data_IF_498861428476
#
_entry.id   IF_498861428476
#
_cell.length_a   1.000
_cell.length_b   1.000
_cell.length_c   1.000
_cell.angle_alpha   90.00
_cell.angle_beta   90.00
_cell.angle_gamma   90.00
#
_symmetry.space_group_name_H-M   'P 1'
#
loop_
_entity.id
_entity.type
_entity.pdbx_description
1 polymer ?
#
# COMPACT_ATOMS: atom_id res chain seq x y z
N UNK A 1 -52.23 -15.16 -6.82
CA UNK A 1 -51.53 -15.46 -7.77
C UNK A 1 -50.68 -14.35 -8.48
N UNK A 2 -49.66 -13.43 -7.62
CA UNK A 2 -49.42 -12.19 -8.15
C UNK A 2 -48.67 -12.68 -9.48
N UNK A 3 -48.87 -12.16 -10.98
CA UNK A 3 -48.27 -11.70 -11.82
C UNK A 3 -46.88 -11.07 -11.61
N UNK A 4 -45.60 -11.69 -12.69
CA UNK A 4 -43.95 -11.51 -12.31
C UNK A 4 -44.59 -10.72 -13.74
N UNK A 5 -43.60 -9.19 -13.88
CA UNK A 5 -43.17 -8.39 -14.63
C UNK A 5 -42.01 -8.74 -14.72
N UNK A 6 -41.42 -8.73 -15.98
CA UNK A 6 -40.33 -9.68 -16.56
C UNK A 6 -39.45 -7.50 -16.28
N UNK A 7 -38.55 -7.47 -15.26
CA UNK A 7 -37.64 -6.08 -14.96
C UNK A 7 -37.04 -6.18 -16.46
N UNK A 8 -36.82 -4.90 -16.98
CA UNK A 8 -36.45 -4.41 -18.70
C UNK A 8 -34.61 -4.48 -18.13
N UNK A 9 -33.80 -5.25 -18.67
CA UNK A 9 -32.85 -4.89 -18.94
C UNK A 9 -32.23 -3.89 -19.15
N UNK A 10 -31.75 -3.04 -18.34
CA UNK A 10 -31.29 -1.33 -18.60
C UNK A 10 -29.57 -1.90 -19.52
N UNK A 11 -29.67 -1.63 -20.90
CA UNK A 11 -28.67 -1.79 -21.74
C UNK A 11 -27.76 -0.61 -21.20
N UNK A 12 -26.30 -0.79 -20.48
CA UNK A 12 -25.61 0.30 -20.79
C UNK A 12 -24.78 0.13 -22.27
N UNK A 13 -24.95 1.09 -22.75
CA UNK A 13 -24.48 1.32 -24.06
C UNK A 13 -23.25 1.81 -23.44
N UNK A 14 -21.90 1.14 -24.45
CA UNK A 14 -20.08 1.30 -24.10
C UNK A 14 -20.30 2.68 -25.56
N UNK A 15 -20.15 3.91 -24.50
CA UNK A 15 -20.09 4.97 -25.52
C UNK A 15 -18.90 5.14 -26.12
N UNK A 16 -18.95 5.44 -27.38
CA UNK A 16 -18.16 6.04 -28.38
C UNK A 16 -17.29 6.86 -27.73
N UNK A 17 -15.85 7.04 -27.77
CA UNK A 17 -15.68 8.23 -28.37
C UNK A 17 -14.22 8.44 -27.39
N UNK A 18 -12.77 8.06 -27.64
CA UNK A 18 -11.73 8.79 -27.87
C UNK A 18 -10.17 8.52 -28.22
N UNK A 19 -10.37 8.37 -29.60
CA UNK A 19 -9.15 7.68 -30.19
C UNK A 19 -7.98 8.53 -30.48
N UNK A 20 -6.82 8.96 -29.37
CA UNK A 20 -5.70 9.94 -30.12
C UNK A 20 -5.12 8.32 -30.14
N UNK A 21 -4.64 8.40 -31.34
CA UNK A 21 -3.17 8.02 -31.84
C UNK A 21 -2.33 8.71 -32.16
N UNK A 22 -1.25 8.52 -32.26
CA UNK A 22 0.35 9.29 -32.74
C UNK A 22 1.34 10.49 -32.76
N UNK A 23 2.13 10.17 -32.53
CA UNK A 23 3.56 10.80 -33.34
C UNK A 23 4.30 10.91 -31.15
N UNK A 24 5.73 10.66 -31.35
CA UNK A 24 6.94 10.95 -32.64
C UNK A 24 8.07 9.64 -32.20
N UNK A 25 8.47 9.35 -33.21
CA UNK A 25 9.45 8.33 -33.09
C UNK A 25 10.80 8.90 -32.46
N UNK A 26 11.57 7.90 -32.15
CA UNK A 26 13.23 7.86 -32.04
C UNK A 26 14.07 9.37 -31.86
N UNK A 27 14.55 8.70 -31.08
CA UNK A 27 16.25 9.08 -31.27
C UNK A 27 16.80 7.88 -30.45
N UNK A 28 17.78 7.07 -31.47
CA UNK A 28 18.70 6.21 -31.78
C UNK A 28 20.24 7.19 -31.32
N UNK A 29 20.60 6.50 -30.32
CA UNK A 29 22.43 6.26 -30.93
C UNK A 29 23.19 7.21 -29.68
N UNK A 30 24.24 6.09 -29.80
CA UNK A 30 25.81 6.39 -29.40
C UNK A 30 26.21 7.13 -28.43
N UNK A 31 27.41 6.02 -27.55
CA UNK A 31 28.42 6.19 -26.36
C UNK A 31 28.37 5.79 -25.59
N UNK A 32 29.14 4.30 -25.01
CA UNK A 32 30.28 3.90 -25.26
C UNK A 32 31.30 4.40 -25.07
N UNK A 33 32.30 4.20 -23.81
CA UNK A 33 32.86 4.90 -22.84
C UNK A 33 32.96 4.44 -21.69
N UNK A 34 33.40 3.39 -20.96
CA UNK A 34 34.98 3.11 -20.16
C UNK A 34 35.74 4.53 -20.04
N UNK A 35 35.77 3.87 -18.31
CA UNK A 35 37.08 4.05 -17.83
C UNK A 35 36.33 4.42 -16.20
N UNK A 36 36.23 3.33 -15.11
CA UNK A 36 37.66 2.91 -14.59
C UNK A 36 38.32 4.10 -14.35
N UNK A 37 38.15 4.82 -13.36
CA UNK A 37 38.98 6.13 -12.09
C UNK A 37 38.79 4.44 -10.81
N UNK A 38 39.77 3.47 -11.36
CA UNK A 38 40.53 2.83 -9.85
C UNK A 38 41.27 3.58 -9.56
N UNK A 39 41.31 5.12 -8.68
CA UNK A 39 42.59 5.69 -7.87
C UNK A 39 42.98 5.25 -6.54
N UNK A 40 43.99 4.46 -6.99
CA UNK A 40 45.12 3.63 -5.68
C UNK A 40 45.27 3.41 -4.62
N UNK A 41 45.41 1.84 -4.06
CA UNK A 41 45.85 2.19 -2.81
C UNK A 41 46.89 2.44 -2.43
N UNK A 42 46.81 3.01 -0.79
CA UNK A 42 48.09 3.48 -0.20
C UNK A 42 47.21 2.43 1.31
N UNK A 43 48.12 1.06 1.36
CA UNK A 43 48.03 0.44 2.44
C UNK A 43 49.33 1.03 3.65
N UNK A 44 49.29 1.69 4.28
CA UNK A 44 50.60 1.90 5.52
C UNK A 44 49.58 1.24 6.93
N UNK A 45 50.58 0.51 7.41
CA UNK A 45 50.63 -0.35 8.56
C UNK A 45 49.54 0.15 10.24
N UNK A 46 49.61 -0.51 10.96
CA UNK A 46 48.67 0.00 12.36
C UNK A 46 49.26 0.99 13.19
N UNK A 47 48.36 1.23 13.97
CA UNK A 47 48.61 0.26 15.84
C UNK A 47 47.51 -0.32 15.85
N UNK A 48 47.19 -1.53 16.40
CA UNK A 48 46.44 -1.88 16.90
C UNK A 48 46.04 -0.85 18.92
N UNK A 49 45.87 -0.12 19.14
CA UNK A 49 45.22 0.15 20.04
C UNK A 49 43.99 -0.62 20.94
N UNK A 50 44.29 -2.08 21.34
CA UNK A 50 43.67 -2.58 22.24
C UNK A 50 42.94 -1.33 23.36
N UNK A 51 41.45 -1.36 23.46
CA UNK A 51 40.76 -0.17 24.40
C UNK A 51 40.01 -0.03 23.69
N UNK A 52 38.66 -1.12 24.18
CA UNK A 52 37.21 -1.04 23.72
C UNK A 52 36.61 0.00 24.38
N UNK A 53 36.82 0.97 23.98
CA UNK A 53 35.63 1.97 24.57
C UNK A 53 34.85 1.83 23.95
N UNK A 54 33.68 1.26 25.16
CA UNK A 54 32.19 1.21 25.03
C UNK A 54 32.08 2.03 23.39
N UNK A 55 31.63 1.47 22.89
CA UNK A 55 31.55 1.79 21.07
C UNK A 55 30.26 1.50 21.58
N UNK A 56 29.28 2.45 21.72
CA UNK A 56 27.89 2.19 21.56
C UNK A 56 27.12 1.73 20.04
N UNK A 57 26.91 0.47 20.20
CA UNK A 57 26.18 -0.29 18.87
C UNK A 57 25.40 0.92 18.62
N UNK A 58 25.69 0.78 16.90
CA UNK A 58 24.74 1.75 15.98
C UNK A 58 23.11 1.30 16.55
N UNK A 59 22.06 2.11 16.49
CA UNK A 59 21.07 1.70 17.40
C UNK A 59 20.63 1.22 15.36
N UNK A 60 19.86 -0.19 16.16
CA UNK A 60 19.01 -1.13 15.14
C UNK A 60 18.33 -0.54 14.27
N UNK A 61 17.74 -0.62 13.00
CA UNK A 61 16.45 -0.31 12.41
C UNK A 61 15.51 -0.03 13.02
N UNK A 62 15.10 -0.81 14.09
CA UNK A 62 14.10 -0.94 14.89
C UNK A 62 13.77 0.09 15.70
N UNK A 63 15.07 0.31 16.09
CA UNK A 63 15.26 1.63 17.37
C UNK A 63 15.34 2.70 16.78
N UNK A 64 15.79 2.86 15.52
CA UNK A 64 15.53 4.30 14.45
C UNK A 64 14.18 4.36 14.40
N UNK A 65 13.18 3.49 14.02
CA UNK A 65 12.08 3.62 13.74
C UNK A 65 10.99 3.91 14.80
N UNK A 66 11.03 3.71 16.38
CA UNK A 66 10.92 4.01 17.60
C UNK A 66 10.93 5.31 17.81
N UNK A 67 12.45 5.43 17.81
CA UNK A 67 12.33 7.32 18.15
C UNK A 67 12.34 7.95 16.91
N UNK A 68 11.87 7.59 15.96
CA UNK A 68 11.52 8.36 14.71
C UNK A 68 10.33 9.57 15.04
N UNK A 69 10.85 11.12 14.58
CA UNK A 69 9.32 11.78 14.76
C UNK A 69 8.63 11.76 13.96
N UNK A 70 8.62 10.69 13.00
CA UNK A 70 7.64 10.52 11.71
C UNK A 70 6.37 9.86 12.36
N UNK A 71 5.23 10.86 12.11
CA UNK A 71 3.89 10.48 12.16
C UNK A 71 3.45 9.08 12.31
N UNK A 72 3.18 8.78 13.27
CA UNK A 72 2.72 7.49 13.39
C UNK A 72 1.58 7.42 13.18
N UNK A 73 1.15 7.04 11.70
CA UNK A 73 -0.24 6.78 11.16
C UNK A 73 -1.21 6.04 11.87
N UNK A 74 -1.91 5.46 13.03
CA UNK A 74 -2.78 5.11 13.23
C UNK A 74 -4.38 4.84 12.92
N UNK A 75 -4.62 3.92 12.32
CA UNK A 75 -5.70 4.12 11.53
C UNK A 75 -6.77 2.97 12.76
N UNK A 76 -8.15 3.51 12.63
CA UNK A 76 -9.08 2.37 13.35
C UNK A 76 -9.65 1.68 12.07
N UNK A 77 -9.73 0.47 12.01
CA UNK A 77 -9.95 -0.11 11.34
C UNK A 77 -11.62 -1.42 12.02
N UNK A 78 -11.67 -0.72 12.90
CA UNK A 78 -13.25 -1.74 13.47
C UNK A 78 -14.65 -1.40 12.57
N UNK A 79 -14.58 -0.56 11.55
CA UNK A 79 -15.78 -0.06 10.58
C UNK A 79 -15.41 -1.32 9.11
N UNK A 80 -14.14 -2.03 9.57
CA UNK A 80 -14.53 -3.16 8.71
C UNK A 80 -15.30 -4.58 9.30
N UNK A 81 -16.68 -4.45 8.76
CA UNK A 81 -17.46 -5.24 8.78
C UNK A 81 -17.02 -7.53 8.35
N UNK A 82 -16.79 -6.93 7.11
CA UNK A 82 -16.28 -8.27 6.93
C UNK A 82 -14.87 -9.02 6.98
N UNK A 83 -14.19 -9.99 6.88
CA UNK A 83 -13.27 -10.59 7.24
C UNK A 83 -13.45 -11.98 6.55
N UNK A 84 -12.49 -12.45 5.43
CA UNK A 84 -13.17 -13.45 4.63
C UNK A 84 -12.84 -14.74 5.30
N UNK A 85 -13.24 -15.64 5.84
CA UNK A 85 -13.07 -16.90 6.80
C UNK A 85 -11.45 -17.50 6.45
N UNK A 86 -10.90 -17.50 7.72
CA UNK A 86 -9.56 -18.48 7.35
C UNK A 86 -8.29 -17.33 6.90
N UNK A 87 -8.46 -16.10 6.52
CA UNK A 87 -7.95 -14.81 6.40
C UNK A 87 -6.86 -14.07 7.89
N UNK A 88 -5.80 -14.36 7.79
CA UNK A 88 -5.26 -12.83 8.44
C UNK A 88 -5.32 -11.65 7.84
N UNK A 89 -5.57 -10.44 8.84
CA UNK A 89 -5.79 -9.47 8.76
C UNK A 89 -4.32 -8.45 8.59
N UNK A 90 -3.85 -7.72 8.00
CA UNK A 90 -2.49 -7.04 8.03
C UNK A 90 -2.74 -5.66 7.67
N UNK A 91 -2.85 -4.80 8.96
CA UNK A 91 -2.88 -3.27 8.74
C UNK A 91 -2.42 -2.23 7.94
N UNK A 92 -2.56 -1.63 6.93
CA UNK A 92 -2.04 -0.67 6.12
C UNK A 92 -2.51 0.82 6.68
N UNK A 93 -2.15 1.34 7.74
CA UNK A 93 -2.89 2.47 8.38
C UNK A 93 -2.52 4.00 7.04
N UNK A 94 -1.38 3.89 6.96
CA UNK A 94 -1.07 4.14 5.64
C UNK A 94 -1.74 4.84 4.02
N UNK A 95 -2.57 3.51 4.18
CA UNK A 95 -3.23 3.42 2.79
C UNK A 95 -4.45 3.83 2.91
N UNK A 96 -5.04 3.51 4.35
CA UNK A 96 -6.51 3.87 4.61
C UNK A 96 -7.11 2.02 4.32
N UNK A 97 -6.21 0.92 4.61
CA UNK A 97 -6.33 -0.35 3.56
C UNK A 97 -6.21 -1.59 4.55
N UNK A 98 -6.81 -2.90 4.57
CA UNK A 98 -6.62 -4.16 5.24
C UNK A 98 -6.35 -4.64 4.01
N UNK A 99 -5.47 -5.65 4.43
CA UNK A 99 -5.15 -6.86 3.20
C UNK A 99 -5.50 -8.09 4.02
N UNK A 100 -5.94 -9.10 3.54
CA UNK A 100 -6.63 -10.31 4.09
C UNK A 100 -5.44 -11.20 3.23
N UNK A 101 -4.90 -11.47 3.99
CA UNK A 101 -4.33 -13.04 3.49
C UNK A 101 -4.62 -14.55 4.04
N UNK A 102 -4.25 -15.84 3.20
CA UNK A 102 -4.35 -16.70 3.68
C UNK A 102 -3.93 -17.07 4.67
N UNK A 103 -4.43 -17.45 5.95
CA UNK A 103 -3.80 -18.38 6.89
C UNK A 103 -2.81 -19.43 6.72
N UNK A 104 -3.29 -20.21 5.94
CA UNK A 104 -3.04 -21.51 5.77
C UNK A 104 -1.57 -21.07 4.69
N UNK A 105 -1.83 -20.69 3.83
CA UNK A 105 -0.64 -20.53 2.07
C UNK A 105 0.08 -18.96 2.12
N UNK A 106 -0.55 -17.98 3.30
CA UNK A 106 0.16 -16.71 2.90
C UNK A 106 -0.16 -15.94 1.96
N UNK A 107 -0.66 -16.63 1.05
CA UNK A 107 -1.40 -15.76 0.08
C UNK A 107 -1.91 -14.56 -0.13
N UNK A 108 -2.08 -13.94 -0.69
CA UNK A 108 -3.00 -12.11 -0.43
C UNK A 108 -4.40 -12.88 -0.98
N UNK A 109 -5.44 -12.99 -0.22
CA UNK A 109 -7.26 -13.49 -0.61
C UNK A 109 -7.55 -12.49 -1.35
N UNK A 110 -7.25 -10.88 -0.99
CA UNK A 110 -7.55 -9.69 -1.37
C UNK A 110 -7.32 -8.90 -0.64
N UNK A 111 -8.19 -7.51 -0.64
CA UNK A 111 -7.92 -6.27 0.60
C UNK A 111 -9.09 -5.24 0.57
N UNK A 112 -9.14 -4.48 1.71
CA UNK A 112 -10.33 -3.68 1.83
C UNK A 112 -9.96 -2.63 1.98
N UNK A 113 -10.56 -1.46 1.07
CA UNK A 113 -10.38 -0.31 1.22
C UNK A 113 -10.86 0.67 1.51
N UNK A 114 -10.90 2.19 2.04
CA UNK A 114 -11.87 2.75 2.40
C UNK A 114 -11.71 3.91 1.27
N UNK A 115 -13.38 4.28 0.84
CA UNK A 115 -13.09 5.28 -0.32
C UNK A 115 -14.67 6.04 0.09
N UNK A 116 -13.93 7.59 0.45
CA UNK A 116 -15.08 8.60 1.23
C UNK A 116 -15.46 7.73 2.07
N UNK A 117 -17.17 7.85 1.61
CA UNK A 117 -17.92 7.08 2.67
C UNK A 117 -18.36 5.67 2.75
N UNK A 118 -17.38 4.61 1.38
CA UNK A 118 -17.73 3.55 1.94
C UNK A 118 -16.33 2.40 1.63
N UNK A 119 -16.28 1.50 2.44
CA UNK A 119 -15.30 0.08 2.37
C UNK A 119 -15.58 -0.53 1.21
N UNK A 120 -14.80 -0.39 0.43
CA UNK A 120 -14.88 -1.59 -0.90
C UNK A 120 -13.68 -2.61 -0.74
N UNK A 121 -14.29 -4.21 -1.05
CA UNK A 121 -13.79 -5.23 -0.95
C UNK A 121 -13.56 -5.36 -2.59
N UNK A 122 -11.89 -6.07 -2.21
CA UNK A 122 -11.60 -6.52 -3.22
C UNK A 122 -10.84 -8.00 -3.39
N UNK A 123 -11.03 -8.57 -4.84
CA UNK A 123 -10.43 -9.47 -4.49
C UNK A 123 -8.97 -9.76 -4.78
N UNK A 124 -8.17 -10.86 -5.00
CA UNK A 124 -6.69 -10.64 -5.04
C UNK A 124 -6.29 -10.14 -6.46
N UNK A 125 -7.20 -10.16 -7.51
CA UNK A 125 -6.63 -9.51 -9.12
C UNK A 125 -7.12 -7.93 -8.75
N UNK A 126 -8.01 -7.56 -8.03
CA UNK A 126 -7.71 -5.96 -7.68
C UNK A 126 -9.35 -5.81 -8.16
N UNK A 127 -10.07 -6.40 -8.30
CA UNK A 127 -12.11 -6.59 -9.10
C UNK A 127 -12.56 -6.52 -7.81
N UNK A 128 -13.13 -5.23 -7.72
CA UNK A 128 -14.57 -5.12 -6.62
C UNK A 128 -15.58 -5.74 -5.88
N UNK A 129 -15.71 -6.64 -5.02
CA UNK A 129 -16.68 -7.91 -4.90
C UNK A 129 -17.35 -7.77 -3.98
N UNK A 130 -17.19 -6.81 -3.06
CA UNK A 130 -18.12 -6.19 -2.12
C UNK A 130 -18.28 -4.27 -1.71
N UNK A 131 -19.29 -3.76 -1.71
CA UNK A 131 -18.91 -2.49 -1.00
C UNK A 131 -20.38 -2.58 0.45
N UNK A 132 -19.90 -1.57 1.15
CA UNK A 132 -19.91 -1.40 2.16
C UNK A 132 -20.00 -0.06 2.73
N UNK A 133 -21.15 0.52 2.84
CA UNK A 133 -21.36 1.67 3.50
C UNK A 133 -21.46 2.13 5.11
N UNK A 134 -20.54 3.32 5.26
CA UNK A 134 -20.26 3.33 6.57
C UNK A 134 -21.36 4.32 7.30
N UNK A 135 -21.56 3.88 7.95
CA UNK A 135 -22.81 4.79 9.18
C UNK A 135 -22.44 6.00 9.48
N UNK A 136 -23.26 7.19 9.85
CA UNK A 136 -22.52 8.49 10.13
C UNK A 136 -21.77 8.91 11.37
N UNK A 137 -21.78 6.90 12.32
CA UNK A 137 -21.28 7.10 13.43
C UNK A 137 -19.71 6.93 13.29
N UNK A 138 -19.59 6.03 12.34
CA UNK A 138 -18.07 5.53 11.68
C UNK A 138 -17.65 6.14 11.05
N UNK A 139 -18.35 6.92 9.83
CA UNK A 139 -17.85 8.23 9.50
C UNK A 139 -17.20 9.20 10.20
N UNK A 140 -17.96 9.59 11.09
CA UNK A 140 -17.24 10.17 12.13
C UNK A 140 -15.68 10.14 12.88
N UNK A 141 -16.11 8.81 13.78
CA UNK A 141 -14.66 8.14 14.34
C UNK A 141 -13.99 8.61 13.01
N UNK A 142 -13.86 7.59 11.69
CA UNK A 142 -13.34 8.10 10.88
C UNK A 142 -12.52 9.34 10.85
N UNK A 143 -12.85 10.31 10.19
CA UNK A 143 -12.48 11.97 9.99
C UNK A 143 -11.94 12.12 11.43
N UNK A 144 -12.13 12.05 12.29
CA UNK A 144 -11.38 12.67 14.07
C UNK A 144 -10.33 12.28 14.26
N UNK A 145 -10.37 10.66 13.81
CA UNK A 145 -8.68 9.98 13.67
C UNK A 145 -7.97 9.81 12.29
N UNK A 146 -8.34 10.77 10.82
CA UNK A 146 -7.50 11.47 10.21
C UNK A 146 -6.77 12.21 10.33
N UNK A 147 -8.21 13.32 11.23
CA UNK A 147 -7.73 14.43 11.31
C UNK A 147 -6.69 14.77 12.61
N UNK A 148 -6.86 13.87 13.54
CA UNK A 148 -5.66 13.46 14.77
C UNK A 148 -4.26 12.89 13.89
N UNK A 149 -4.08 12.96 12.63
CA UNK A 149 -2.54 12.47 12.28
C UNK A 149 -1.93 13.07 11.36
N UNK A 150 -2.82 13.87 11.27
CA UNK A 150 -2.22 14.88 10.23
C UNK A 150 -1.18 15.89 10.76
#
# INVERSE_FOLDING_TARGET
MPSFEPLRLIQIQPGRGRRILALLCAVVGIGSGMALHMQKAQAAPGPQTFGDRDAKKPPSMHQLFRSSQLPKTYADFSMFHFVPRGSIIVEQPERGRLIFRSRKTGQPNGYAELKGDSVLYYDPAGRPIRLQHLTPEEMDRWNKNALANR
#
